data_IF_092363475169
#
_entry.id   IF_092363475169
#
_cell.length_a   1.000
_cell.length_b   1.000
_cell.length_c   1.000
_cell.angle_alpha   90.00
_cell.angle_beta   90.00
_cell.angle_gamma   90.00
#
_symmetry.space_group_name_H-M   'P 1'
#
loop_
_entity.id
_entity.type
_entity.pdbx_description
1 polymer ?
#
# COMPACT_ATOMS: atom_id res chain seq x y z
N UNK A 1 15.90 -1.21 7.01
CA UNK A 1 14.53 -1.16 7.21
C UNK A 1 13.58 -2.22 6.81
N UNK A 2 12.94 -3.15 7.68
CA UNK A 2 12.44 -3.84 6.42
C UNK A 2 10.58 -3.92 6.90
N UNK A 3 9.72 -3.94 5.64
CA UNK A 3 8.15 -3.47 6.07
C UNK A 3 7.70 -4.99 6.63
N UNK A 4 8.08 -6.09 5.85
CA UNK A 4 7.12 -7.35 5.97
C UNK A 4 8.55 -8.25 5.87
N UNK A 5 8.25 -9.62 6.12
CA UNK A 5 9.20 -10.71 5.90
C UNK A 5 9.36 -11.13 4.65
N UNK A 6 8.25 -10.88 3.98
CA UNK A 6 8.53 -11.47 2.19
C UNK A 6 10.22 -11.40 1.25
N UNK A 7 10.50 -12.31 1.07
CA UNK A 7 11.64 -12.76 0.81
C UNK A 7 12.27 -11.66 -0.30
N UNK A 8 11.63 -11.48 -0.93
CA UNK A 8 11.62 -10.12 -1.88
C UNK A 8 12.40 -8.66 -0.85
N UNK A 9 11.84 -8.74 0.07
CA UNK A 9 12.28 -7.63 0.83
C UNK A 9 13.26 -7.88 2.01
N UNK A 10 13.28 -9.18 2.44
CA UNK A 10 14.41 -9.53 3.66
C UNK A 10 15.38 -10.34 3.43
N UNK A 11 15.94 -10.68 1.71
CA UNK A 11 16.18 -12.06 1.22
C UNK A 11 18.19 -11.68 1.03
N UNK A 12 17.79 -10.45 1.21
CA UNK A 12 19.34 -9.64 1.32
C UNK A 12 19.98 -9.44 2.90
N UNK A 13 19.27 -9.65 3.75
CA UNK A 13 19.67 -9.19 5.48
C UNK A 13 20.82 -9.89 5.36
N UNK A 14 20.94 -11.03 5.34
CA UNK A 14 22.17 -11.88 5.84
C UNK A 14 23.05 -11.12 5.35
N UNK A 15 23.06 -11.27 4.23
CA UNK A 15 24.59 -10.69 3.09
C UNK A 15 24.61 -9.41 3.50
N UNK A 16 23.89 -8.67 3.58
CA UNK A 16 23.94 -7.21 3.71
C UNK A 16 24.14 -7.00 5.34
N UNK A 17 24.16 -7.42 6.10
CA UNK A 17 24.37 -7.33 7.71
C UNK A 17 25.36 -7.73 7.94
N UNK A 18 26.40 -6.61 7.83
CA UNK A 18 27.79 -6.57 8.55
C UNK A 18 28.08 -5.76 9.68
N UNK A 19 29.50 -5.85 10.50
CA UNK A 19 29.65 -4.80 11.66
C UNK A 19 28.93 -2.89 11.62
N UNK A 20 28.58 -3.62 12.66
CA UNK A 20 27.67 -1.92 12.84
C UNK A 20 26.26 -1.87 11.92
N UNK A 21 25.99 -2.75 11.24
CA UNK A 21 24.58 -2.68 10.45
C UNK A 21 23.58 -3.06 11.22
N UNK A 22 22.08 -2.50 11.84
CA UNK A 22 21.28 -2.96 12.61
C UNK A 22 19.73 -2.84 11.83
N UNK A 23 19.35 -3.96 11.87
CA UNK A 23 17.92 -4.89 10.79
C UNK A 23 17.05 -4.08 11.62
N UNK A 24 15.71 -3.74 10.95
CA UNK A 24 14.51 -3.16 11.94
C UNK A 24 13.60 -3.92 11.22
N UNK A 25 12.62 -4.36 12.01
CA UNK A 25 11.22 -4.54 11.62
C UNK A 25 10.19 -4.99 12.44
N UNK A 26 8.86 -5.50 12.03
CA UNK A 26 7.52 -4.98 12.38
C UNK A 26 7.77 -6.44 13.80
N UNK A 27 7.56 -5.99 14.96
CA UNK A 27 7.44 -6.67 16.52
C UNK A 27 7.00 -7.52 15.59
N UNK A 28 5.84 -8.28 15.28
CA UNK A 28 4.74 -9.10 15.34
C UNK A 28 4.84 -9.60 14.33
N UNK A 29 6.34 -9.80 13.60
CA UNK A 29 6.47 -11.04 12.40
C UNK A 29 8.25 -11.08 12.79
N UNK A 30 8.44 -12.49 13.12
CA UNK A 30 8.79 -13.53 13.92
C UNK A 30 9.73 -13.60 12.81
N UNK A 31 9.70 -13.89 11.19
CA UNK A 31 9.98 -14.39 10.32
C UNK A 31 11.16 -13.29 9.31
N UNK A 32 11.49 -12.20 10.23
CA UNK A 32 12.26 -11.24 9.71
C UNK A 32 14.34 -11.97 9.61
N UNK A 33 15.14 -11.87 8.71
CA UNK A 33 16.41 -12.65 9.26
C UNK A 33 16.99 -11.65 9.90
N UNK A 34 17.40 -11.78 10.50
CA UNK A 34 19.09 -11.26 11.27
C UNK A 34 17.89 -9.55 12.09
N UNK A 35 17.08 -9.49 12.79
CA UNK A 35 16.28 -8.43 13.16
C UNK A 35 17.03 -8.28 14.69
N UNK A 36 17.44 -7.06 14.50
CA UNK A 36 17.66 -6.71 15.70
C UNK A 36 16.89 -5.78 16.62
N UNK A 37 16.66 -5.35 16.14
CA UNK A 37 15.71 -3.83 16.50
C UNK A 37 13.77 -4.32 16.14
N UNK A 38 13.16 -4.97 17.09
CA UNK A 38 11.80 -5.20 16.59
C UNK A 38 11.02 -3.67 16.59
N UNK A 39 10.07 -3.67 15.59
CA UNK A 39 9.31 -2.52 15.85
C UNK A 39 8.15 -1.94 16.06
N UNK A 40 6.91 -1.21 17.00
CA UNK A 40 5.70 -1.90 16.95
C UNK A 40 5.09 -0.04 16.77
N UNK A 41 3.57 0.01 16.29
CA UNK A 41 3.12 0.43 16.41
C UNK A 41 3.18 1.98 17.08
N UNK A 42 3.55 2.85 16.57
CA UNK A 42 3.82 4.48 17.28
C UNK A 42 4.93 4.30 17.52
N UNK A 43 6.00 3.22 17.28
CA UNK A 43 7.31 4.20 17.50
C UNK A 43 7.91 5.08 16.61
N UNK A 44 9.13 5.54 16.80
CA UNK A 44 10.21 6.23 16.48
C UNK A 44 11.33 5.98 16.12
N UNK A 45 11.73 6.37 14.85
CA UNK A 45 13.33 5.83 14.92
C UNK A 45 13.86 7.06 13.98
N UNK A 46 14.95 7.30 14.24
CA UNK A 46 16.08 7.99 13.57
C UNK A 46 16.53 7.88 12.71
N UNK A 47 16.49 8.11 11.32
CA UNK A 47 17.75 7.21 10.44
C UNK A 47 18.39 8.68 9.48
N UNK A 48 19.29 9.02 9.54
CA UNK A 48 20.07 9.80 7.86
C UNK A 48 19.58 10.73 9.05
N UNK A 49 19.05 11.63 10.03
CA UNK A 49 18.96 12.84 10.80
C UNK A 49 17.68 13.05 10.07
N UNK A 50 16.48 12.08 9.14
CA UNK A 50 15.68 12.31 9.54
C UNK A 50 14.93 11.32 10.90
N UNK A 51 13.34 11.34 10.80
CA UNK A 51 12.88 11.44 12.19
C UNK A 51 11.49 10.34 11.13
N UNK A 52 11.53 8.82 11.41
CA UNK A 52 10.35 8.14 10.75
C UNK A 52 9.08 7.62 12.10
N UNK A 53 8.24 7.65 12.19
CA UNK A 53 7.41 6.99 12.83
C UNK A 53 6.61 5.69 12.04
N UNK A 54 6.62 4.87 13.17
CA UNK A 54 5.90 3.45 12.77
C UNK A 54 4.54 3.23 13.05
N UNK A 55 3.77 2.84 11.30
CA UNK A 55 2.58 2.65 11.39
C UNK A 55 2.52 0.98 10.88
N UNK A 56 1.51 0.30 12.22
CA UNK A 56 1.23 -1.22 11.91
C UNK A 56 -0.09 -0.87 10.54
N UNK A 57 0.30 -1.92 9.48
CA UNK A 57 -0.36 -1.81 8.51
C UNK A 57 -0.69 -3.40 7.61
N UNK A 58 -0.69 -4.07 8.67
CA UNK A 58 -1.18 -5.60 8.87
C UNK A 58 -2.13 -5.63 7.64
N UNK A 59 -2.01 -6.90 7.27
CA UNK A 59 -3.33 -7.30 5.65
C UNK A 59 -2.62 -7.87 4.89
N UNK A 60 -1.83 -7.59 4.21
CA UNK A 60 -0.92 -7.96 3.27
C UNK A 60 -0.53 -9.28 3.70
N UNK A 61 0.67 -9.21 5.07
CA UNK A 61 1.49 -10.32 5.97
C UNK A 61 0.49 -9.60 7.19
N UNK A 62 0.56 -10.46 8.34
CA UNK A 62 0.21 -10.16 9.75
C UNK A 62 0.71 -9.14 10.05
N UNK A 63 1.97 -9.24 10.29
CA UNK A 63 3.05 -8.47 10.93
C UNK A 63 3.95 -7.43 10.09
N UNK A 64 2.90 -6.31 9.39
CA UNK A 64 3.44 -5.52 8.52
C UNK A 64 3.60 -4.00 8.53
N UNK A 65 4.25 -3.48 8.53
CA UNK A 65 4.61 -1.38 8.82
C UNK A 65 4.78 -1.43 7.91
N UNK A 66 4.69 0.56 8.25
CA UNK A 66 4.99 1.67 7.25
C UNK A 66 6.05 2.26 8.02
N UNK A 67 6.74 3.08 7.30
CA UNK A 67 7.63 4.29 7.87
C UNK A 67 6.96 5.77 7.25
N UNK A 68 6.40 6.32 7.99
CA UNK A 68 5.80 7.59 8.02
C UNK A 68 6.96 8.88 8.47
N UNK A 69 7.73 9.47 7.39
CA UNK A 69 8.26 10.65 7.81
C UNK A 69 7.98 12.06 7.42
N UNK A 70 7.07 13.00 8.71
CA UNK A 70 6.34 13.67 9.13
C UNK A 70 7.29 15.30 8.16
N UNK A 71 8.10 15.37 8.89
CA UNK A 71 8.85 16.31 7.78
C UNK A 71 9.04 16.33 6.20
N UNK A 72 9.60 15.12 5.63
CA UNK A 72 9.88 14.87 4.23
C UNK A 72 8.82 14.18 3.47
N UNK A 73 7.18 14.33 4.21
CA UNK A 73 6.04 14.10 3.81
C UNK A 73 6.18 12.71 3.00
N UNK A 74 6.86 11.72 3.50
CA UNK A 74 7.27 10.53 2.90
C UNK A 74 6.87 9.65 3.57
N UNK A 75 6.41 8.92 3.33
CA UNK A 75 5.82 6.76 3.51
C UNK A 75 6.26 5.97 2.79
N UNK A 76 7.30 5.03 3.64
CA UNK A 76 7.08 3.77 2.88
C UNK A 76 6.56 2.66 3.50
N UNK A 77 5.87 2.42 2.35
CA UNK A 77 4.39 1.68 2.83
C UNK A 77 4.42 0.02 2.59
N UNK A 78 5.56 -0.12 1.67
CA UNK A 78 6.29 -1.64 1.26
C UNK A 78 5.10 -1.96 0.19
N UNK A 79 4.42 -3.42 0.79
CA UNK A 79 2.93 -3.96 0.03
C UNK A 79 1.66 -4.15 0.50
N UNK A 80 1.51 -2.95 1.76
CA UNK A 80 0.15 -2.99 1.80
C UNK A 80 -0.61 -1.77 0.93
N UNK A 81 0.00 -0.50 0.03
CA UNK A 81 -0.56 0.64 -0.77
C UNK A 81 0.21 0.64 -1.70
N UNK A 82 -0.60 0.25 -3.13
CA UNK A 82 0.32 0.62 -4.60
C UNK A 82 -0.36 1.73 -4.79
N UNK A 83 0.13 2.58 -6.05
CA UNK A 83 -0.21 3.24 -7.35
C UNK A 83 -1.13 2.03 -7.62
N UNK A 84 -2.43 2.86 -7.24
CA UNK A 84 -4.21 2.52 -8.32
C UNK A 84 -4.21 0.87 -7.89
N UNK A 85 -3.88 0.80 -6.18
CA UNK A 85 -4.13 -0.69 -5.75
C UNK A 85 -3.66 -0.67 -4.46
N UNK A 86 -3.84 -2.46 -3.55
CA UNK A 86 -3.03 -2.90 -2.41
C UNK A 86 -2.33 -3.98 -2.99
N UNK A 87 -1.45 -4.77 -1.82
CA UNK A 87 -1.37 -5.55 -1.73
C UNK A 87 -2.21 -6.92 -1.47
N UNK A 88 -1.84 -8.13 -2.35
CA UNK A 88 -2.59 -9.07 -1.93
C UNK A 88 -2.85 -9.67 -0.71
N UNK A 89 -3.97 -10.29 0.22
CA UNK A 89 -4.49 -10.23 1.55
C UNK A 89 -3.75 -11.80 1.84
N UNK A 90 -3.05 -12.00 2.05
CA UNK A 90 -2.54 -13.62 1.92
C UNK A 90 -2.20 -14.18 3.67
N UNK A 91 -2.52 -12.64 4.67
CA UNK A 91 -2.43 -13.34 6.00
C UNK A 91 -3.58 -12.83 6.94
N UNK A 92 -3.97 -11.72 6.33
CA UNK A 92 -4.90 -10.92 7.11
C UNK A 92 -6.51 -11.26 6.72
N UNK A 93 -6.99 -10.23 7.20
CA UNK A 93 -8.51 -10.34 7.46
C UNK A 93 -9.17 -9.34 6.66
N UNK A 94 -10.04 -8.74 6.20
CA UNK A 94 -10.42 -7.64 5.06
C UNK A 94 -10.90 -6.67 5.54
N UNK A 95 -11.46 -6.68 7.70
CA UNK A 95 -11.66 -5.59 8.25
C UNK A 95 -10.21 -5.31 8.53
N UNK A 96 -9.20 -5.61 9.07
CA UNK A 96 -7.80 -5.19 9.56
C UNK A 96 -7.21 -4.57 8.58
N UNK A 97 -6.89 -5.25 7.17
CA UNK A 97 -6.35 -4.62 6.34
C UNK A 97 -7.12 -3.48 5.38
N UNK A 98 -8.59 -3.52 5.65
CA UNK A 98 -9.09 -1.77 5.45
C UNK A 98 -8.90 -1.11 6.47
N UNK A 99 -8.62 -1.50 7.72
CA UNK A 99 -8.13 -0.52 9.14
C UNK A 99 -7.07 0.42 8.54
N UNK A 100 -6.17 -1.21 8.04
CA UNK A 100 -4.67 -0.32 7.86
C UNK A 100 -4.62 0.56 6.27
N UNK A 101 -5.16 0.51 5.53
CA UNK A 101 -5.18 1.35 4.51
C UNK A 101 -6.24 2.57 4.52
N UNK A 102 -7.08 2.52 5.95
CA UNK A 102 -7.69 4.05 6.21
C UNK A 102 -6.64 4.53 7.25
N UNK A 103 -6.12 3.90 7.94
CA UNK A 103 -4.78 4.71 8.32
C UNK A 103 -3.85 5.06 7.56
N UNK A 104 -3.19 4.91 6.69
CA UNK A 104 -2.46 5.57 5.42
C UNK A 104 -3.20 6.43 4.90
N UNK A 105 -4.63 6.17 4.33
CA UNK A 105 -5.69 7.32 3.55
C UNK A 105 -5.52 8.61 4.55
N UNK A 106 -5.26 8.55 6.16
CA UNK A 106 -5.86 9.69 6.82
C UNK A 106 -4.41 10.42 6.78
N UNK A 107 -3.45 10.34 6.29
CA UNK A 107 -2.16 10.90 6.35
C UNK A 107 -2.33 11.96 5.42
N UNK A 108 -1.57 13.32 5.39
CA UNK A 108 -1.64 14.49 4.55
C UNK A 108 -1.55 14.12 2.72
N UNK A 109 -2.50 14.64 2.57
CA UNK A 109 -2.49 14.23 0.68
C UNK A 109 -1.43 14.73 0.07
N UNK A 110 -0.14 15.41 0.63
CA UNK A 110 0.68 16.34 0.16
C UNK A 110 1.79 15.05 0.62
N UNK A 111 1.61 13.74 1.04
CA UNK A 111 2.49 12.39 1.53
C UNK A 111 3.00 11.81 0.02
N UNK A 112 4.41 11.80 0.08
CA UNK A 112 4.85 10.99 -1.25
C UNK A 112 4.98 9.47 -0.79
N UNK A 113 4.41 8.31 -1.49
CA UNK A 113 4.15 7.22 -1.76
C UNK A 113 5.11 6.23 -1.65
N UNK A 114 6.17 5.66 -1.69
CA UNK A 114 6.99 4.45 -1.89
C UNK A 114 6.69 3.22 -1.53
N UNK A 115 5.92 2.68 -2.69
CA UNK A 115 5.61 1.24 -2.57
C UNK A 115 6.78 0.50 -2.95
N UNK A 116 6.91 -1.24 -3.13
CA UNK A 116 7.79 -1.74 -3.52
C UNK A 116 7.35 -2.09 -4.66
N UNK A 117 6.79 -1.98 -5.78
CA UNK A 117 6.53 -2.93 -6.76
C UNK A 117 5.72 -2.15 -7.74
N UNK A 118 6.19 -2.07 -8.86
CA UNK A 118 5.66 -1.02 -10.04
C UNK A 118 4.48 -1.90 -10.98
N UNK A 119 3.72 -2.06 -9.88
CA UNK A 119 1.63 -2.86 -10.85
C UNK A 119 0.80 -1.50 -11.32
N UNK A 120 1.48 -0.83 -11.54
CA UNK A 120 0.63 0.54 -11.45
C UNK A 120 0.09 0.35 -13.13
N UNK A 121 0.00 0.02 -14.21
CA UNK A 121 -0.63 -0.46 -15.17
C UNK A 121 -1.50 -1.68 -14.85
N UNK A 122 -0.92 -2.36 -14.64
CA UNK A 122 -2.20 -3.74 -14.11
C UNK A 122 -3.17 -2.93 -13.26
N UNK A 123 -2.68 -2.42 -11.98
CA UNK A 123 -3.81 -1.85 -11.32
C UNK A 123 -4.96 -0.50 -12.06
N UNK A 124 -4.07 0.03 -13.19
CA UNK A 124 -5.27 0.93 -13.84
C UNK A 124 -6.47 0.47 -14.29
N UNK A 125 -5.72 -0.48 -15.51
CA UNK A 125 -6.63 -1.69 -15.89
C UNK A 125 -7.96 -2.16 -15.26
N UNK A 126 -7.55 -2.40 -13.91
CA UNK A 126 -8.74 -2.64 -12.97
C UNK A 126 -9.36 -1.57 -12.43
N UNK A 127 -8.57 -0.57 -12.01
CA UNK A 127 -9.37 0.07 -11.42
C UNK A 127 -9.83 1.10 -12.29
N UNK A 128 -10.04 1.04 -13.75
CA UNK A 128 -10.94 1.43 -14.86
C UNK A 128 -12.27 0.57 -15.35
N UNK A 129 -12.43 -0.53 -14.85
CA UNK A 129 -13.14 -1.92 -14.63
C UNK A 129 -14.12 -1.54 -13.64
N UNK A 130 -13.71 -0.95 -12.40
CA UNK A 130 -14.63 -0.86 -11.17
C UNK A 130 -15.04 0.57 -10.88
N UNK A 131 -14.56 1.72 -11.58
CA UNK A 131 -14.72 3.13 -11.51
C UNK A 131 -14.46 3.98 -12.86
N UNK A 132 -15.44 3.33 -14.01
CA UNK A 132 -14.87 4.10 -15.07
C UNK A 132 -15.39 5.49 -15.68
N UNK A 133 -16.40 5.69 -14.64
CA UNK A 133 -16.88 7.06 -14.71
C UNK A 133 -15.92 8.62 -13.31
N UNK A 134 -14.89 7.89 -12.90
CA UNK A 134 -14.11 8.62 -12.21
C UNK A 134 -12.82 9.45 -13.32
N UNK A 135 -13.82 10.80 -13.84
CA UNK A 135 -13.10 11.74 -14.65
C UNK A 135 -11.23 11.90 -14.41
N UNK A 136 -11.35 11.80 -12.64
CA UNK A 136 -9.66 11.94 -12.81
C UNK A 136 -8.99 11.02 -12.72
N UNK A 137 -9.23 9.75 -12.50
CA UNK A 137 -8.69 8.22 -12.69
C UNK A 137 -8.43 8.06 -14.07
N UNK A 138 -9.73 8.52 -15.37
CA UNK A 138 -9.39 8.38 -16.37
C UNK A 138 -8.15 9.08 -17.08
N UNK A 139 -8.06 10.31 -17.18
CA UNK A 139 -6.68 11.29 -17.14
C UNK A 139 -5.77 10.65 -16.85
N UNK A 140 -5.46 10.36 -15.20
CA UNK A 140 -4.36 9.19 -14.24
C UNK A 140 -3.97 8.15 -15.03
N UNK A 141 -5.07 7.71 -15.87
CA UNK A 141 -4.99 6.29 -16.68
C UNK A 141 -3.90 6.93 -17.95
N UNK A 142 -4.45 7.79 -18.67
CA UNK A 142 -3.55 8.38 -19.79
C UNK A 142 -2.12 8.51 -19.57
N UNK A 143 -1.83 9.63 -18.23
CA UNK A 143 -0.35 9.83 -17.82
C UNK A 143 0.25 8.80 -17.52
N UNK A 144 -0.27 7.74 -16.83
CA UNK A 144 0.63 6.41 -16.57
C UNK A 144 0.81 6.06 -18.44
N UNK A 145 -0.20 5.57 -19.27
CA UNK A 145 0.15 5.34 -20.20
C UNK A 145 1.77 6.18 -20.95
N UNK A 146 1.08 6.57 -20.83
CA UNK A 146 1.97 8.01 -21.71
C UNK A 146 3.78 8.05 -21.00
N UNK A 147 3.76 7.71 -19.54
CA UNK A 147 4.88 7.42 -18.93
C UNK A 147 6.00 6.20 -19.42
N UNK A 148 4.50 5.19 -19.16
CA UNK A 148 5.08 3.74 -19.48
C UNK A 148 5.62 3.23 -20.72
N UNK A 149 4.99 4.00 -21.42
CA UNK A 149 5.23 4.14 -23.29
C UNK A 149 6.61 4.90 -23.40
N UNK A 150 7.11 5.63 -22.71
CA UNK A 150 8.87 5.94 -22.37
C UNK A 150 9.62 5.10 -21.43
N UNK A 151 8.94 3.86 -20.80
CA UNK A 151 9.81 3.33 -19.62
C UNK A 151 9.98 4.07 -18.07
N UNK A 152 9.48 5.39 -18.51
CA UNK A 152 9.24 6.34 -17.04
C UNK A 152 8.55 5.74 -15.94
N UNK A 153 9.13 5.67 -14.76
CA UNK A 153 8.40 5.14 -13.55
C UNK A 153 7.37 5.50 -13.16
N UNK A 154 6.54 5.14 -12.51
CA UNK A 154 4.95 5.28 -12.06
C UNK A 154 5.09 5.92 -10.39
N UNK A 155 5.34 5.24 -9.88
CA UNK A 155 5.96 5.16 -8.82
C UNK A 155 7.05 5.54 -8.39
N UNK A 156 7.38 6.64 -7.33
CA UNK A 156 6.31 7.05 -5.79
C UNK A 156 4.99 7.77 -6.57
N UNK A 157 4.45 8.04 -5.78
CA UNK A 157 2.76 8.84 -6.36
C UNK A 157 2.76 9.67 -5.23
N UNK A 158 1.43 10.22 -5.27
CA UNK A 158 0.99 11.22 -4.31
C UNK A 158 -0.22 10.46 -3.84
N UNK A 159 -0.28 11.07 -2.17
CA UNK A 159 -1.18 10.42 -1.21
C UNK A 159 -2.77 10.95 -1.78
N UNK A 160 -2.90 12.39 -1.97
CA UNK A 160 -3.88 13.09 -2.56
C UNK A 160 -4.53 12.29 -4.03
N UNK A 161 -3.52 12.27 -4.79
CA UNK A 161 -4.23 11.53 -6.12
C UNK A 161 -4.47 10.21 -5.75
N UNK A 162 -3.61 9.11 -4.86
CA UNK A 162 -4.58 7.92 -4.33
C UNK A 162 -5.91 7.84 -3.85
N UNK A 163 -5.89 8.78 -2.63
CA UNK A 163 -7.52 9.27 -2.55
C UNK A 163 -8.24 9.67 -3.37
N UNK A 164 -8.24 10.04 -4.76
CA UNK A 164 -9.39 9.91 -5.75
C UNK A 164 -9.46 9.34 -6.55
N UNK A 165 -8.49 8.24 -6.90
CA UNK A 165 -8.36 7.31 -7.77
C UNK A 165 -8.21 5.73 -7.45
N UNK A 166 -7.74 5.33 -6.40
CA UNK A 166 -7.31 4.41 -5.56
C UNK A 166 -8.32 3.68 -5.73
N UNK A 167 -9.19 2.86 -6.42
CA UNK A 167 -10.42 2.01 -5.83
C UNK A 167 -10.26 1.13 -4.29
N UNK A 168 -9.20 0.90 -3.86
CA UNK A 168 -9.03 0.09 -2.67
C UNK A 168 -8.91 1.47 -1.41
N UNK A 169 -9.07 2.43 -1.53
CA UNK A 169 -9.18 3.57 -0.72
C UNK A 169 -10.37 4.31 -0.82
N UNK A 170 -11.40 3.94 -1.98
CA UNK A 170 -12.71 4.59 -2.39
C UNK A 170 -13.87 3.70 -2.55
N UNK A 171 -14.09 2.38 -1.86
CA UNK A 171 -14.81 1.18 -1.57
C UNK A 171 -16.29 2.15 -0.63
N UNK A 172 -15.83 2.75 0.36
CA UNK A 172 -16.47 3.83 1.13
C UNK A 172 -17.39 4.72 1.11
N UNK A 173 -16.78 5.33 -0.28
CA UNK A 173 -17.13 6.48 -0.74
C UNK A 173 -17.93 7.25 -2.06
N UNK A 174 -17.36 5.90 -2.82
CA UNK A 174 -18.47 5.88 -4.42
C UNK A 174 -18.73 4.63 -4.67
N UNK A 175 -19.99 5.04 -5.37
CA UNK A 175 -21.69 4.44 -5.32
C UNK A 175 -21.13 3.60 -6.54
N UNK A 176 -20.12 3.91 -7.64
CA UNK A 176 -19.62 3.28 -9.00
C UNK A 176 -18.95 2.24 -9.06
N UNK A 177 -18.26 2.19 -7.49
CA UNK A 177 -17.45 1.21 -7.46
C UNK A 177 -18.28 0.38 -6.71
N UNK A 178 -19.13 0.28 -5.45
CA UNK A 178 -20.04 -0.31 -4.58
C UNK A 178 -20.67 -1.05 -5.93
N UNK A 179 -21.54 -0.68 -7.03
CA UNK A 179 -22.03 -1.45 -7.65
C UNK A 179 -21.50 -2.04 -8.68
N UNK A 180 -20.22 -1.88 -9.13
CA UNK A 180 -19.87 -2.62 -9.92
C UNK A 180 -19.03 -3.74 -9.50
N UNK A 181 -18.45 -3.82 -8.12
CA UNK A 181 -18.03 -4.90 -7.41
C UNK A 181 -19.47 -5.16 -6.65
N UNK A 182 -20.68 -5.27 -6.70
CA UNK A 182 -22.04 -5.86 -6.62
C UNK A 182 -22.03 -5.75 -5.22
N UNK A 183 -21.83 -4.71 -4.41
CA UNK A 183 -21.95 -4.54 -3.08
C UNK A 183 -23.77 -4.39 -2.69
N UNK A 184 -23.72 -5.05 -1.71
CA UNK A 184 -25.16 -4.98 -1.27
C UNK A 184 -25.24 -3.26 -0.12
N UNK A 185 -26.44 -3.52 0.20
CA UNK A 185 -27.10 -2.57 1.69
C UNK A 185 -26.40 -3.06 2.62
N UNK A 186 -26.27 -4.52 3.12
CA UNK A 186 -26.01 -4.83 4.07
C UNK A 186 -24.26 -5.14 4.20
N UNK A 187 -23.57 -4.55 3.15
CA UNK A 187 -21.96 -4.77 3.01
C UNK A 187 -21.48 -3.65 4.03
N UNK A 188 -20.93 -4.05 4.59
CA UNK A 188 -20.46 -2.70 5.38
C UNK A 188 -19.00 -2.58 4.81
N UNK A 189 -18.17 -1.33 4.87
CA UNK A 189 -16.66 -1.27 4.16
C UNK A 189 -15.69 -2.07 4.08
N UNK A 190 -15.21 -3.43 4.88
CA UNK A 190 -14.73 -4.28 4.65
C UNK A 190 -15.09 -5.24 4.17
N UNK A 191 -16.43 -5.27 4.25
CA UNK A 191 -16.62 -6.25 2.89
C UNK A 191 -16.88 -5.79 1.49
N UNK A 192 -17.13 -4.38 1.29
CA UNK A 192 -17.05 -3.46 -0.17
C UNK A 192 -15.51 -4.29 -0.33
N UNK A 193 -14.40 -3.71 0.75
CA UNK A 193 -12.97 -3.77 -0.09
C UNK A 193 -12.64 -5.15 -0.29
N UNK A 194 -12.99 -6.13 0.57
CA UNK A 194 -12.81 -7.77 0.19
C UNK A 194 -13.32 -7.80 -1.43
N UNK A 195 -14.86 -7.40 -1.87
CA UNK A 195 -15.15 -7.58 -2.97
C UNK A 195 -14.02 -6.70 -3.92
N UNK A 196 -13.40 -5.74 -3.48
CA UNK A 196 -12.62 -5.02 -4.87
C UNK A 196 -11.26 -5.75 -4.64
N UNK A 197 -10.79 -6.19 -3.66
CA UNK A 197 -9.77 -7.41 -3.61
C UNK A 197 -9.69 -8.62 -4.27
N UNK A 198 -10.78 -9.37 -3.77
CA UNK A 198 -11.28 -10.25 -4.88
C UNK A 198 -11.66 -10.24 -6.11
N UNK A 199 -12.18 -8.69 -6.60
CA UNK A 199 -12.29 -8.32 -7.78
C UNK A 199 -11.05 -8.39 -8.57
N UNK A 200 -9.86 -8.08 -8.55
CA UNK A 200 -8.93 -7.42 -8.74
C UNK A 200 -7.64 -8.54 -8.85
N UNK A 201 -8.35 -10.27 -7.93
CA UNK A 201 -7.27 -10.90 -7.84
C UNK A 201 -7.63 -12.40 -9.09
N UNK A 202 -9.08 -11.60 -9.55
CA UNK A 202 -9.64 -12.85 -10.22
C UNK A 202 -9.42 -12.20 -11.63
N UNK A 203 -9.33 -10.90 -11.94
CA UNK A 203 -9.13 -9.85 -13.20
C UNK A 203 -7.96 -10.43 -14.13
N UNK A 204 -8.51 -10.37 -15.09
CA UNK A 204 -7.89 -11.06 -16.53
C UNK A 204 -7.14 -10.25 -17.86
N UNK A 205 -7.78 -8.73 -17.60
CA UNK A 205 -7.24 -7.49 -18.39
C UNK A 205 -6.01 -7.07 -18.40
#
# INVERSE_FOLDING_TARGET
MNTHHHNDHVGGNSELKTDGVKVYGPANDGNIPCMDNPLSDSDTLSFGGAEARVIDVGGHTLGHIAFYFPKEKTAFVGDSLFALGCGRMFEGTAPQFWSSLKRLRDLPDDTTIFCAHEYTESNARYAMSVEPGNELLVKRVEEIKAKRSRGEPTVPSLLGEEKLTNPFLRGDISDEIRNNVGATRDDDDAAIFLKIRQGKDNFRG
#
